data_IF_036273320648
#
_entry.id   IF_036273320648
#
_cell.length_a   1.000
_cell.length_b   1.000
_cell.length_c   1.000
_cell.angle_alpha   90.00
_cell.angle_beta   90.00
_cell.angle_gamma   90.00
#
_symmetry.space_group_name_H-M   'P 1'
#
loop_
_entity.id
_entity.type
_entity.pdbx_description
1 polymer ?
#
# COMPACT_ATOMS: atom_id res chain seq x y z
N UNK A 1 8.18 -14.16 -10.86
CA UNK A 1 6.98 -13.69 -10.62
C UNK A 1 6.56 -12.92 -12.29
N UNK A 2 5.33 -13.74 -12.66
CA UNK A 2 4.47 -13.32 -13.61
C UNK A 2 3.40 -12.41 -13.62
N UNK A 3 3.48 -11.32 -14.15
CA UNK A 3 2.30 -10.10 -13.87
C UNK A 3 0.77 -10.72 -14.49
N UNK A 4 -0.15 -11.15 -13.38
CA UNK A 4 -1.40 -11.22 -13.87
C UNK A 4 -1.82 -10.43 -15.05
N UNK A 5 -1.69 -9.56 -15.01
CA UNK A 5 -2.47 -8.33 -16.09
C UNK A 5 -1.70 -8.62 -17.63
N UNK A 6 -0.40 -8.63 -17.16
CA UNK A 6 -0.08 -8.68 -19.29
C UNK A 6 1.05 -9.80 -19.38
N UNK A 7 1.17 -10.50 -18.20
CA UNK A 7 2.08 -11.82 -18.70
C UNK A 7 3.41 -11.35 -18.56
N UNK A 8 3.97 -9.67 -18.66
CA UNK A 8 5.10 -9.76 -18.33
C UNK A 8 6.11 -9.96 -17.01
N UNK A 9 7.77 -10.11 -17.14
CA UNK A 9 7.95 -10.53 -15.89
C UNK A 9 8.30 -9.40 -14.78
N UNK A 10 7.68 -10.10 -13.59
CA UNK A 10 8.36 -9.11 -12.44
C UNK A 10 9.73 -8.75 -11.99
N UNK A 11 9.94 -7.70 -11.44
CA UNK A 11 11.08 -7.40 -10.70
C UNK A 11 10.99 -7.09 -9.23
N UNK A 12 11.53 -7.69 -8.00
CA UNK A 12 11.66 -6.90 -7.04
C UNK A 12 12.32 -5.49 -6.89
N UNK A 13 11.46 -4.41 -6.36
CA UNK A 13 11.71 -3.14 -6.40
C UNK A 13 11.37 -2.57 -5.47
N UNK A 14 11.07 -1.12 -5.18
CA UNK A 14 9.93 -0.82 -4.00
C UNK A 14 9.00 0.09 -5.05
N UNK A 15 7.48 0.26 -4.52
CA UNK A 15 6.41 1.17 -4.41
C UNK A 15 6.05 1.69 -3.78
N UNK A 16 5.37 2.88 -4.00
CA UNK A 16 4.45 4.29 -3.14
C UNK A 16 3.44 3.43 -3.01
N UNK A 17 2.59 3.31 -1.52
CA UNK A 17 1.00 3.03 -1.39
C UNK A 17 0.88 4.26 -1.00
N UNK A 18 -0.23 4.65 -1.47
CA UNK A 18 -1.62 5.97 -1.21
C UNK A 18 -3.03 5.97 -0.80
N UNK A 19 -3.19 6.30 0.25
CA UNK A 19 -4.54 6.16 0.58
C UNK A 19 -5.21 7.06 0.53
N UNK A 20 -6.18 8.10 0.91
CA UNK A 20 -7.10 8.41 0.91
C UNK A 20 -8.30 8.77 1.88
N UNK A 21 -8.76 8.02 3.32
CA UNK A 21 -9.90 8.10 3.97
C UNK A 21 -9.93 8.82 5.38
N UNK A 22 -11.25 8.21 6.03
CA UNK A 22 -11.39 9.09 7.73
C UNK A 22 -10.21 9.95 7.82
N UNK A 23 -10.64 11.31 6.97
CA UNK A 23 -10.13 12.55 7.28
C UNK A 23 -8.45 12.34 7.24
N UNK A 24 -7.74 11.30 7.04
CA UNK A 24 -6.32 11.99 6.85
C UNK A 24 -5.53 11.20 5.21
N UNK A 25 -4.84 11.79 4.95
CA UNK A 25 -3.99 11.49 3.39
C UNK A 25 -2.48 10.58 4.24
N UNK A 26 -2.35 9.28 3.86
CA UNK A 26 -1.36 8.46 3.92
C UNK A 26 -0.45 8.18 2.52
N UNK A 27 0.71 8.69 2.68
CA UNK A 27 1.94 8.00 1.28
C UNK A 27 3.06 7.50 2.09
N UNK A 28 3.06 6.37 1.70
CA UNK A 28 4.58 5.55 1.91
C UNK A 28 5.28 5.12 0.75
N UNK A 29 6.33 5.77 0.93
CA UNK A 29 6.61 6.13 -0.47
C UNK A 29 7.72 4.97 -0.97
N UNK A 30 7.90 3.99 -0.28
CA UNK A 30 9.07 2.84 -0.29
C UNK A 30 8.90 1.31 0.00
N UNK A 31 7.52 0.79 -0.51
CA UNK A 31 7.43 -0.70 0.03
C UNK A 31 8.04 -1.69 -0.53
N UNK A 32 8.52 -2.65 -0.41
CA UNK A 32 8.88 -3.42 -0.92
C UNK A 32 7.88 -3.97 -1.70
N UNK A 33 8.34 -4.69 -2.69
CA UNK A 33 6.93 -4.75 -3.99
C UNK A 33 7.71 -5.71 -5.25
N UNK A 34 7.04 -6.77 -5.84
CA UNK A 34 7.13 -6.73 -7.37
C UNK A 34 6.51 -5.99 -7.97
N UNK A 35 7.16 -5.29 -9.03
CA UNK A 35 6.83 -4.55 -9.97
C UNK A 35 7.24 -5.00 -11.71
N UNK A 36 5.70 -5.00 -12.26
CA UNK A 36 6.03 -5.54 -13.49
C UNK A 36 7.00 -4.55 -14.35
N UNK A 37 7.99 -4.95 -15.26
CA UNK A 37 8.85 -4.46 -15.80
C UNK A 37 8.17 -3.84 -17.52
N UNK A 38 7.05 -4.47 -17.85
CA UNK A 38 6.45 -3.97 -18.96
C UNK A 38 5.06 -3.13 -18.68
N UNK A 39 4.62 -3.52 -17.27
CA UNK A 39 3.50 -2.59 -17.54
C UNK A 39 3.52 -1.86 -16.47
N UNK A 40 4.05 -1.72 -15.46
CA UNK A 40 4.34 -1.20 -13.96
C UNK A 40 3.91 -1.22 -13.02
N UNK A 41 2.65 -2.65 -13.20
CA UNK A 41 1.61 -3.38 -11.82
C UNK A 41 2.16 -3.44 -10.92
N UNK A 42 1.89 -3.54 -9.64
CA UNK A 42 2.90 -3.33 -8.31
C UNK A 42 2.18 -4.26 -7.60
N UNK A 43 2.67 -5.38 -7.08
CA UNK A 43 1.81 -6.35 -6.20
C UNK A 43 2.63 -6.35 -4.76
N UNK A 44 2.32 -5.89 -3.32
CA UNK A 44 2.97 -6.00 -2.38
C UNK A 44 2.72 -7.81 -2.18
N UNK A 45 3.77 -8.27 -1.14
CA UNK A 45 3.53 -9.62 -0.80
C UNK A 45 2.62 -9.79 0.84
N UNK A 46 2.18 -10.85 1.16
CA UNK A 46 1.43 -10.70 2.62
C UNK A 46 2.44 -10.04 3.70
N UNK A 47 3.48 -9.83 4.04
CA UNK A 47 4.40 -9.47 4.97
C UNK A 47 3.64 -7.64 4.90
N UNK A 48 3.62 -7.22 3.64
CA UNK A 48 3.88 -5.76 3.63
C UNK A 48 2.45 -5.68 3.36
N UNK A 49 0.91 -6.63 2.82
CA UNK A 49 0.13 -6.23 3.05
C UNK A 49 -0.46 -5.79 4.89
N UNK A 50 -0.13 -7.00 5.65
CA UNK A 50 -0.50 -7.17 7.08
C UNK A 50 0.30 -6.27 7.59
N UNK A 51 1.30 -5.62 7.44
CA UNK A 51 1.76 -4.12 7.68
C UNK A 51 1.48 -2.76 7.66
N UNK A 52 0.65 -2.72 6.25
CA UNK A 52 -0.09 -1.61 5.44
C UNK A 52 -1.36 -1.67 6.56
N UNK A 53 -2.01 -2.69 6.39
CA UNK A 53 -3.57 -3.12 6.92
C UNK A 53 -3.21 -2.90 8.32
N UNK A 54 -2.21 -2.97 9.35
CA UNK A 54 -2.43 -2.66 10.99
C UNK A 54 -1.79 -1.24 10.75
N UNK A 55 -0.84 -0.53 10.05
CA UNK A 55 -1.26 1.09 10.25
C UNK A 55 -2.26 1.52 9.80
N UNK A 56 -3.21 1.35 9.08
CA UNK A 56 -4.44 1.93 8.97
C UNK A 56 -5.24 2.18 9.70
N UNK A 57 -5.42 0.52 10.39
CA UNK A 57 -6.24 0.48 11.66
C UNK A 57 -6.03 1.17 12.44
N UNK A 58 -4.63 1.59 12.95
CA UNK A 58 -3.84 2.31 13.92
C UNK A 58 -4.43 4.03 13.67
N UNK A 59 -4.52 4.06 12.65
CA UNK A 59 -5.08 5.60 11.79
C UNK A 59 -6.31 5.92 11.88
N UNK A 60 -6.71 4.81 11.63
CA UNK A 60 -8.40 4.87 10.90
C UNK A 60 -9.05 5.06 12.80
N UNK A 61 -8.56 4.14 13.71
CA UNK A 61 -9.07 4.46 15.17
C UNK A 61 -8.86 5.65 15.92
N UNK A 62 -7.61 6.22 15.57
CA UNK A 62 -7.04 7.68 16.19
C UNK A 62 -7.65 8.58 15.25
N UNK A 63 -7.82 8.95 14.06
CA UNK A 63 -8.71 9.86 13.85
C UNK A 63 -9.89 9.82 14.17
N UNK A 64 -10.72 8.84 14.00
CA UNK A 64 -11.95 8.81 14.46
C UNK A 64 -12.05 9.55 16.31
N UNK A 65 -11.32 9.26 16.69
CA UNK A 65 -11.36 9.75 18.16
C UNK A 65 -11.02 11.71 18.18
N UNK A 66 -10.68 12.06 16.61
CA UNK A 66 -9.68 13.51 16.98
C UNK A 66 -11.05 13.66 16.30
N UNK A 67 -11.74 13.37 15.86
CA UNK A 67 -13.03 13.95 14.90
C UNK A 67 -14.28 13.99 15.83
N UNK A 68 -14.57 12.93 16.87
CA UNK A 68 -15.09 13.24 17.96
C UNK A 68 -14.91 14.27 18.81
N UNK A 69 -13.58 14.61 19.05
CA UNK A 69 -13.05 15.51 20.22
C UNK A 69 -13.34 16.99 19.43
N UNK A 70 -14.08 17.25 18.38
CA UNK A 70 -13.80 18.85 18.19
C UNK A 70 -15.21 18.67 17.77
#
# INVERSE_FOLDING_TARGET
MKCMYCQGTMERKTAPFQINRKGYHLVLSAIPAWVCAQCGEVYFEEAEVEAIQGALQDLDERTEKLALAA
#
